data_IF_373087410533
#
_entry.id   IF_373087410533
#
_cell.length_a   1.000
_cell.length_b   1.000
_cell.length_c   1.000
_cell.angle_alpha   90.00
_cell.angle_beta   90.00
_cell.angle_gamma   90.00
#
_symmetry.space_group_name_H-M   'P 1'
#
loop_
_entity.id
_entity.type
_entity.pdbx_description
1 polymer ?
#
# COMPACT_ATOMS: atom_id res chain seq x y z
N UNK A 1 -10.10 0.34 44.61
CA UNK A 1 -10.21 1.80 44.27
C UNK A 1 -10.61 1.36 42.51
N UNK A 2 -11.96 1.28 42.11
CA UNK A 2 -12.42 1.29 40.97
C UNK A 2 -12.02 2.57 40.24
N UNK A 3 -11.35 2.65 38.47
CA UNK A 3 -11.59 3.75 38.15
C UNK A 3 -12.91 4.31 37.61
N UNK A 4 -13.90 3.76 37.91
CA UNK A 4 -15.36 4.66 38.52
C UNK A 4 -15.28 5.28 39.07
N UNK A 5 -14.24 5.05 40.63
CA UNK A 5 -14.72 5.45 41.74
C UNK A 5 -13.52 6.91 42.04
N UNK A 6 -12.95 6.94 40.97
CA UNK A 6 -11.97 8.60 40.90
C UNK A 6 -12.43 9.53 39.93
N UNK A 7 -13.39 8.80 39.08
CA UNK A 7 -13.92 10.77 38.29
C UNK A 7 -15.74 10.88 38.87
N UNK A 8 -15.34 12.02 39.23
CA UNK A 8 -16.60 12.78 39.96
C UNK A 8 -17.96 12.99 38.77
N UNK A 9 -18.60 12.45 39.54
CA UNK A 9 -20.21 12.31 38.32
C UNK A 9 -20.42 13.55 37.85
N UNK A 10 -20.20 14.19 36.65
CA UNK A 10 -20.68 15.29 35.88
C UNK A 10 -21.58 14.66 34.91
N UNK A 11 -22.44 15.79 35.09
CA UNK A 11 -23.48 15.13 33.88
C UNK A 11 -23.27 16.79 32.91
N UNK A 12 -23.02 16.28 32.01
CA UNK A 12 -22.82 16.94 30.74
C UNK A 12 -21.75 17.46 30.85
N UNK A 13 -20.36 16.70 31.01
CA UNK A 13 -19.04 17.81 31.00
C UNK A 13 -18.19 17.28 29.68
N UNK A 14 -18.43 18.78 29.26
CA UNK A 14 -17.13 18.86 28.84
C UNK A 14 -15.71 18.49 29.35
N UNK A 15 -14.80 17.46 28.94
CA UNK A 15 -13.41 17.33 29.57
C UNK A 15 -12.98 18.58 30.21
N UNK A 16 -12.41 18.53 31.29
CA UNK A 16 -11.77 20.23 31.99
C UNK A 16 -10.76 20.47 30.76
N UNK A 17 -10.86 21.54 30.47
CA UNK A 17 -10.10 22.19 29.44
C UNK A 17 -8.33 21.95 29.89
N UNK A 18 -7.64 21.02 29.53
CA UNK A 18 -6.33 20.81 29.39
C UNK A 18 -5.27 21.75 28.77
N UNK A 19 -4.24 22.69 29.45
CA UNK A 19 -2.79 22.77 28.60
C UNK A 19 -2.28 22.07 28.23
N UNK A 20 -1.65 22.19 27.36
CA UNK A 20 -0.50 21.39 26.92
C UNK A 20 0.61 21.21 27.63
N UNK A 21 0.91 22.30 28.72
CA UNK A 21 2.15 22.30 29.59
C UNK A 21 1.39 20.98 30.80
N UNK A 22 0.32 20.61 30.90
CA UNK A 22 -0.14 20.29 32.19
C UNK A 22 0.63 18.62 31.80
N UNK A 23 0.52 18.45 30.33
CA UNK A 23 1.25 16.97 30.64
C UNK A 23 2.88 16.98 30.84
N UNK A 24 3.35 17.61 31.49
CA UNK A 24 4.23 17.74 32.35
C UNK A 24 4.05 17.89 34.06
N UNK A 25 2.66 18.18 34.04
CA UNK A 25 2.47 18.42 35.87
C UNK A 25 2.93 17.07 36.56
N UNK A 26 3.52 17.47 37.77
CA UNK A 26 3.59 16.64 39.16
C UNK A 26 2.51 15.71 39.01
N UNK A 27 0.97 16.16 39.35
CA UNK A 27 0.13 15.25 39.30
C UNK A 27 -0.03 14.32 38.04
N UNK A 28 -0.16 12.94 38.67
CA UNK A 28 -0.38 12.03 37.10
C UNK A 28 -1.54 12.01 36.53
N UNK A 29 -2.43 12.41 37.47
CA UNK A 29 -3.90 12.57 36.71
C UNK A 29 -4.26 13.56 35.95
N UNK A 30 -3.88 14.69 36.23
CA UNK A 30 -3.93 16.43 35.33
C UNK A 30 -2.42 15.55 34.05
N UNK A 31 -1.96 15.49 34.37
CA UNK A 31 -0.60 15.35 33.36
C UNK A 31 -1.41 13.85 32.62
N UNK A 32 -2.22 12.78 32.85
CA UNK A 32 -2.60 11.96 32.26
C UNK A 32 -4.27 12.53 31.23
N UNK A 33 -4.85 13.16 32.09
CA UNK A 33 -6.07 13.97 31.42
C UNK A 33 -5.71 15.40 30.12
N UNK A 34 -4.45 15.77 30.53
CA UNK A 34 -4.06 16.90 28.85
C UNK A 34 -3.50 15.88 28.43
N UNK A 35 -2.76 14.54 28.98
CA UNK A 35 -2.01 13.65 27.46
C UNK A 35 -3.03 12.98 26.65
N UNK A 36 -4.34 12.42 27.20
CA UNK A 36 -5.18 11.86 26.45
C UNK A 36 -5.98 12.72 25.81
N UNK A 37 -6.43 14.15 26.20
CA UNK A 37 -7.19 15.35 25.52
C UNK A 37 -5.72 15.45 24.24
N UNK A 38 -4.80 15.54 24.45
CA UNK A 38 -4.22 15.65 22.92
C UNK A 38 -4.02 14.78 22.24
N UNK A 39 -3.57 13.60 22.75
CA UNK A 39 -2.95 12.36 21.67
C UNK A 39 -4.42 11.25 21.58
N UNK A 40 -5.32 10.79 22.59
CA UNK A 40 -6.33 10.20 22.38
C UNK A 40 -7.60 10.10 21.17
N UNK A 41 -7.54 11.55 20.80
CA UNK A 41 -8.32 11.36 19.89
C UNK A 41 -7.48 10.94 18.16
N UNK A 42 -6.52 11.10 18.10
CA UNK A 42 -5.47 10.95 17.00
C UNK A 42 -5.50 9.00 17.11
N UNK A 43 -4.89 8.83 17.83
CA UNK A 43 -4.18 6.97 18.61
C UNK A 43 -5.69 6.46 18.34
N UNK A 44 -6.69 6.81 18.59
CA UNK A 44 -8.24 6.49 18.36
C UNK A 44 -8.30 5.75 16.95
N UNK A 45 -8.05 6.71 16.37
CA UNK A 45 -8.37 7.27 14.98
C UNK A 45 -7.54 6.06 14.17
N UNK A 46 -6.66 5.83 14.52
CA UNK A 46 -5.05 5.10 14.06
C UNK A 46 -5.30 4.02 14.22
N UNK A 47 -6.03 3.34 15.63
CA UNK A 47 -6.47 1.86 16.18
C UNK A 47 -7.11 1.60 15.50
N UNK A 48 -8.65 2.51 15.06
CA UNK A 48 -9.51 1.96 14.43
C UNK A 48 -9.32 1.44 13.44
N UNK A 49 -8.92 2.27 12.20
CA UNK A 49 -8.35 2.23 11.00
C UNK A 49 -7.15 0.79 11.26
N UNK A 50 -6.76 0.52 12.23
CA UNK A 50 -5.77 -0.45 11.72
C UNK A 50 -6.44 -2.03 11.95
N UNK A 51 -7.41 -1.79 13.36
CA UNK A 51 -8.30 -3.29 13.08
C UNK A 51 -8.94 -3.45 12.08
N UNK A 52 -9.98 -1.92 11.56
CA UNK A 52 -10.38 -2.60 10.04
C UNK A 52 -9.78 -3.00 8.91
N UNK A 53 -8.24 -2.64 9.12
CA UNK A 53 -7.32 -2.84 7.95
C UNK A 53 -7.09 -4.87 8.21
N UNK A 54 -7.05 -4.83 9.05
CA UNK A 54 -6.83 -5.99 10.16
C UNK A 54 -7.60 -7.01 9.98
N UNK A 55 -8.66 -6.78 10.17
CA UNK A 55 -10.42 -7.69 9.74
C UNK A 55 -11.51 -6.63 9.26
N UNK A 56 -11.80 -6.67 8.08
CA UNK A 56 -12.50 -5.76 7.71
C UNK A 56 -13.88 -6.11 8.07
N UNK A 57 -14.82 -5.34 8.82
CA UNK A 57 -15.95 -5.95 9.12
C UNK A 57 -16.59 -6.45 10.64
N UNK A 58 -15.10 -6.81 11.20
CA UNK A 58 -15.16 -7.18 12.54
C UNK A 58 -15.68 -6.54 13.62
N UNK A 59 -15.80 -4.98 13.64
CA UNK A 59 -16.50 -4.23 14.44
C UNK A 59 -16.90 -2.86 13.63
N UNK A 60 -17.56 -2.59 14.50
CA UNK A 60 -18.81 -1.16 13.80
C UNK A 60 -17.93 0.19 14.67
N UNK A 61 -16.83 -0.16 15.10
CA UNK A 61 -16.09 1.18 15.60
C UNK A 61 -15.96 2.62 15.00
N UNK A 62 -16.40 3.38 15.14
CA UNK A 62 -16.23 4.56 14.37
C UNK A 62 -14.60 5.59 14.84
N UNK A 63 -13.83 5.57 13.82
CA UNK A 63 -12.84 5.94 14.05
C UNK A 63 -12.30 7.70 14.35
N UNK A 64 -14.42 8.08 13.70
CA UNK A 64 -14.35 9.34 14.05
C UNK A 64 -15.30 9.92 15.81
N UNK A 65 -15.18 8.65 16.26
CA UNK A 65 -15.76 8.62 17.81
C UNK A 65 -15.66 8.32 18.67
N UNK A 66 -14.36 8.66 19.18
CA UNK A 66 -13.07 8.00 19.98
C UNK A 66 -14.12 7.92 21.40
N UNK A 67 -13.39 6.90 22.74
CA UNK A 67 -13.88 6.96 23.47
C UNK A 67 -14.51 7.96 24.70
N UNK A 68 -13.42 9.24 24.39
CA UNK A 68 -13.32 10.13 24.88
C UNK A 68 -14.41 10.89 24.93
N UNK A 69 -15.80 11.44 25.68
CA UNK A 69 -16.59 12.15 26.22
C UNK A 69 -17.72 11.64 26.18
N UNK A 70 -18.52 10.74 27.17
CA UNK A 70 -19.56 10.41 28.08
C UNK A 70 -21.04 10.42 27.11
N UNK A 71 -20.53 9.97 25.40
CA UNK A 71 -21.40 9.50 24.88
C UNK A 71 -22.33 8.45 25.24
N UNK A 72 -23.89 9.17 25.95
CA UNK A 72 -24.35 8.33 26.57
C UNK A 72 -25.26 7.54 25.11
N UNK A 73 -24.93 7.33 24.51
CA UNK A 73 -25.85 6.58 23.29
C UNK A 73 -25.22 6.40 22.35
N UNK A 74 -24.09 6.21 22.44
CA UNK A 74 -23.00 5.55 21.38
C UNK A 74 -23.52 3.96 21.46
N UNK A 75 -22.96 3.22 20.35
CA UNK A 75 -23.09 1.41 20.78
C UNK A 75 -21.70 1.54 21.54
N UNK A 76 -21.89 0.77 22.15
CA UNK A 76 -20.44 0.31 23.40
C UNK A 76 -19.51 -0.25 22.24
N UNK A 77 -17.76 0.58 22.37
CA UNK A 77 -17.04 0.44 21.72
C UNK A 77 -16.44 -0.92 21.93
N UNK A 78 -16.15 -1.48 20.58
CA UNK A 78 -15.74 -3.17 20.93
C UNK A 78 -14.45 -3.68 21.87
N UNK A 79 -14.37 -4.23 22.40
CA UNK A 79 -13.32 -5.00 23.44
C UNK A 79 -12.24 -4.39 23.19
N UNK A 80 -12.37 -5.25 21.80
CA UNK A 80 -10.47 -5.45 21.01
C UNK A 80 -9.97 -3.92 20.22
N UNK A 81 -10.90 -2.67 19.80
CA UNK A 81 -10.52 -1.44 19.69
C UNK A 81 -10.48 -0.62 21.21
N UNK A 82 -10.45 -0.90 22.08
CA UNK A 82 -10.80 -0.12 23.54
C UNK A 82 -9.53 -0.36 23.84
N UNK A 83 -9.72 -1.98 23.83
CA UNK A 83 -8.47 -2.64 25.09
C UNK A 83 -6.82 -2.22 24.07
N UNK A 84 -6.92 -2.07 22.78
CA UNK A 84 -5.85 -1.67 21.79
C UNK A 84 -5.60 -0.19 22.23
N UNK A 85 -6.64 0.60 22.16
CA UNK A 85 -6.40 1.92 22.27
C UNK A 85 -5.52 1.85 23.61
N UNK A 86 -6.43 1.64 24.74
CA UNK A 86 -5.88 1.99 25.87
C UNK A 86 -4.58 1.61 26.12
N UNK A 87 -4.38 0.06 25.95
CA UNK A 87 -2.69 0.13 26.18
C UNK A 87 -1.65 1.15 25.02
N UNK A 88 -2.36 1.33 23.96
CA UNK A 88 -1.03 2.04 23.28
C UNK A 88 -1.03 3.58 23.97
N UNK A 89 -2.20 3.46 24.51
CA UNK A 89 -2.08 5.15 25.44
C UNK A 89 -1.58 5.37 26.27
N UNK A 90 -1.83 4.04 27.40
CA UNK A 90 -0.85 4.17 28.22
C UNK A 90 0.57 3.90 28.97
N UNK A 91 0.68 3.29 27.04
CA UNK A 91 2.30 3.01 26.78
C UNK A 91 3.11 4.62 26.66
N UNK A 92 2.25 4.97 25.49
CA UNK A 92 2.15 6.41 24.80
C UNK A 92 3.07 7.68 25.81
N UNK A 93 1.80 7.36 27.38
CA UNK A 93 1.78 8.36 28.38
C UNK A 93 3.05 7.87 29.06
N UNK A 94 3.47 6.74 29.83
CA UNK A 94 4.55 6.18 30.08
C UNK A 94 5.90 6.46 29.15
N UNK A 95 6.12 6.69 27.92
CA UNK A 95 7.26 6.74 27.67
C UNK A 95 7.46 8.31 27.60
N UNK A 96 6.42 9.35 27.43
CA UNK A 96 6.39 10.47 27.61
C UNK A 96 6.55 11.31 28.83
N UNK A 97 6.43 10.49 29.61
CA UNK A 97 6.93 10.76 31.05
C UNK A 97 8.50 10.36 31.93
N UNK A 98 8.71 8.79 31.00
CA UNK A 98 10.05 8.93 30.97
C UNK A 98 10.98 10.13 30.23
N UNK A 99 10.31 10.21 29.32
CA UNK A 99 11.23 11.52 28.57
C UNK A 99 11.16 12.81 28.74
N UNK A 100 10.13 13.08 30.23
CA UNK A 100 9.89 14.41 30.75
C UNK A 100 10.88 14.03 31.93
N UNK A 101 10.95 12.93 32.21
CA UNK A 101 12.01 12.54 33.51
C UNK A 101 12.98 12.84 33.49
N UNK A 102 13.80 11.50 32.52
CA UNK A 102 15.61 11.09 32.38
C UNK A 102 15.78 11.43 31.64
N UNK A 103 15.36 12.10 30.33
CA UNK A 103 15.33 12.80 29.18
C UNK A 103 14.68 12.11 27.90
N UNK A 104 14.81 12.19 26.40
CA UNK A 104 14.92 11.99 25.56
C UNK A 104 15.28 10.44 25.02
N UNK A 105 14.34 9.36 24.55
CA UNK A 105 15.30 8.47 24.29
C UNK A 105 16.26 8.56 23.27
N UNK A 106 17.16 7.44 23.04
CA UNK A 106 18.92 7.69 22.44
C UNK A 106 18.41 6.79 21.21
N UNK A 107 19.40 7.29 20.34
CA UNK A 107 19.49 6.41 18.97
C UNK A 107 20.70 5.10 19.33
N UNK A 108 20.82 4.31 18.50
CA UNK A 108 21.43 3.43 18.10
C UNK A 108 23.15 4.14 18.69
N UNK A 109 23.20 5.53 18.01
CA UNK A 109 24.06 6.34 17.88
C UNK A 109 24.91 7.23 19.44
N UNK A 110 23.99 6.36 20.16
CA UNK A 110 23.66 7.30 21.60
C UNK A 110 23.42 8.68 21.57
N UNK A 111 22.37 9.10 20.38
CA UNK A 111 22.27 10.86 20.36
C UNK A 111 20.67 10.85 20.72
N UNK A 112 20.13 11.91 21.47
CA UNK A 112 18.95 12.09 21.40
C UNK A 112 17.78 11.62 20.34
N UNK A 113 16.85 11.16 20.20
CA UNK A 113 16.02 11.22 19.27
C UNK A 113 15.05 12.29 18.86
N UNK A 114 15.77 13.06 17.90
CA UNK A 114 15.59 14.65 17.96
C UNK A 114 14.07 15.05 18.12
N UNK A 115 13.06 14.44 17.53
CA UNK A 115 11.43 14.22 17.60
C UNK A 115 11.16 14.35 19.19
N UNK A 116 11.65 13.23 19.86
CA UNK A 116 11.11 13.39 21.39
C UNK A 116 11.82 14.30 21.93
N UNK A 117 13.23 15.36 21.78
CA UNK A 117 14.06 16.47 22.24
C UNK A 117 13.14 17.55 22.04
N UNK A 118 12.57 17.72 20.67
CA UNK A 118 11.13 18.85 20.46
C UNK A 118 10.44 18.89 21.10
N UNK A 119 9.58 17.96 21.07
CA UNK A 119 8.38 17.47 22.14
C UNK A 119 8.48 18.04 23.71
N UNK A 120 9.59 17.59 24.00
CA UNK A 120 9.95 17.64 25.46
C UNK A 120 10.34 19.21 25.75
N UNK A 121 10.88 19.87 24.73
CA UNK A 121 11.66 21.03 24.84
C UNK A 121 10.11 21.94 24.89
N UNK A 122 8.98 21.62 24.12
CA UNK A 122 7.75 22.39 23.79
C UNK A 122 6.99 22.30 25.66
N UNK A 123 6.79 20.67 25.86
CA UNK A 123 6.01 20.44 27.22
C UNK A 123 6.39 21.33 28.12
N UNK A 124 8.05 21.73 28.31
CA UNK A 124 8.46 22.31 29.13
C UNK A 124 8.21 24.22 28.81
N UNK A 125 8.11 24.70 28.01
CA UNK A 125 7.87 25.76 27.24
C UNK A 125 7.13 26.41 28.09
N UNK A 126 6.98 28.06 28.26
CA UNK A 126 6.03 29.06 28.80
C UNK A 126 4.82 28.97 27.65
N UNK A 127 5.27 28.90 26.89
CA UNK A 127 3.89 28.81 25.59
C UNK A 127 2.97 27.50 25.66
N UNK A 128 3.26 26.49 26.10
CA UNK A 128 2.73 24.92 26.28
C UNK A 128 1.19 25.99 27.16
N UNK A 129 1.84 26.23 28.34
CA UNK A 129 0.64 27.09 29.11
C UNK A 129 -0.70 27.57 28.50
N UNK A 130 -0.60 28.14 27.52
CA UNK A 130 -2.13 29.15 27.15
C UNK A 130 -2.57 28.04 26.00
N UNK A 131 -2.16 26.84 25.25
CA UNK A 131 -2.02 25.60 24.49
C UNK A 131 -3.18 25.22 24.95
N UNK A 132 -4.26 24.56 24.16
CA UNK A 132 -5.49 23.88 24.92
C UNK A 132 -5.47 22.50 24.26
N UNK A 133 -4.90 21.53 25.31
CA UNK A 133 -4.91 20.47 24.65
C UNK A 133 -5.77 19.47 23.76
N UNK A 134 -6.57 19.90 23.91
CA UNK A 134 -7.64 19.24 23.06
C UNK A 134 -8.22 19.76 21.82
N UNK A 135 -7.38 21.00 21.60
CA UNK A 135 -7.36 21.43 20.24
C UNK A 135 -5.97 21.18 19.27
N UNK A 136 -5.10 20.75 19.99
CA UNK A 136 -4.10 20.28 19.36
C UNK A 136 -4.57 18.78 19.24
N UNK A 137 -4.91 18.35 19.59
CA UNK A 137 -5.59 17.08 19.56
C UNK A 137 -6.71 16.27 18.55
N UNK A 138 -7.36 17.68 18.21
CA UNK A 138 -8.15 17.63 16.83
C UNK A 138 -7.01 18.02 16.09
N UNK A 139 -6.10 18.89 16.01
CA UNK A 139 -5.22 18.86 15.02
C UNK A 139 -4.11 17.61 14.40
N UNK A 140 -3.91 16.94 15.65
CA UNK A 140 -3.58 15.36 15.86
C UNK A 140 -4.19 14.17 14.54
N UNK A 141 -5.51 14.56 15.16
CA UNK A 141 -6.33 13.19 14.85
C UNK A 141 -6.69 13.66 12.77
N UNK A 142 -6.66 14.97 12.76
CA UNK A 142 -6.79 15.81 11.11
C UNK A 142 -5.62 15.09 10.36
N UNK A 143 -4.55 15.09 11.17
CA UNK A 143 -3.08 14.61 10.44
C UNK A 143 -3.18 13.11 10.41
N UNK A 144 -3.83 12.48 11.35
CA UNK A 144 -4.09 11.29 11.38
C UNK A 144 -5.02 10.69 10.05
N UNK A 145 -6.27 11.31 10.06
CA UNK A 145 -7.03 10.78 8.82
C UNK A 145 -6.71 11.65 7.43
N UNK A 146 -5.86 12.57 7.25
CA UNK A 146 -4.96 13.23 6.22
C UNK A 146 -4.25 11.86 5.25
N UNK A 147 -2.95 11.45 6.28
CA UNK A 147 -2.03 10.20 6.13
C UNK A 147 -2.77 9.23 5.56
N UNK A 148 -3.97 8.60 6.03
CA UNK A 148 -4.71 7.62 5.68
C UNK A 148 -5.16 7.97 4.30
N UNK A 149 -5.52 9.63 4.30
CA UNK A 149 -5.94 9.88 2.54
C UNK A 149 -5.29 10.08 1.41
N UNK A 150 -3.79 10.21 1.71
CA UNK A 150 -2.95 10.41 1.03
C UNK A 150 -2.31 9.32 0.82
N UNK A 151 -2.30 8.04 1.55
CA UNK A 151 -1.73 6.78 1.06
C UNK A 151 -2.62 6.23 0.32
N UNK A 152 -4.11 6.75 0.53
CA UNK A 152 -5.06 5.94 -0.78
C UNK A 152 -5.31 6.38 -2.26
N UNK A 153 -4.70 8.18 -2.46
CA UNK A 153 -4.95 9.36 -3.27
C UNK A 153 -3.67 9.56 -4.13
N UNK A 154 -2.66 8.93 -3.49
CA UNK A 154 -1.38 9.30 -3.99
C UNK A 154 -1.16 8.37 -5.53
N UNK A 155 -2.19 8.52 -6.37
CA UNK A 155 -2.28 8.45 -7.98
C UNK A 155 -1.01 9.89 -8.45
N UNK A 156 -0.07 9.40 -9.05
CA UNK A 156 1.14 10.49 -9.71
C UNK A 156 -0.07 11.62 -10.07
N UNK A 157 0.24 13.05 -9.82
CA UNK A 157 0.10 14.05 -9.86
C UNK A 157 -1.37 14.88 -9.67
N UNK A 158 -1.63 14.16 -8.42
CA UNK A 158 -2.70 14.78 -7.29
C UNK A 158 -2.36 16.12 -6.44
N UNK A 159 -2.37 17.29 -7.21
CA UNK A 159 -1.94 18.06 -6.35
C UNK A 159 -2.60 18.18 -5.13
N UNK A 160 -2.18 17.70 -3.78
CA UNK A 160 -3.09 17.47 -2.30
C UNK A 160 -2.80 18.26 -1.83
N UNK A 161 -4.20 19.55 -1.74
CA UNK A 161 -4.30 20.46 -0.54
C UNK A 161 -3.08 20.42 0.18
N UNK A 162 -2.23 21.29 0.35
CA UNK A 162 -1.36 21.91 1.56
C UNK A 162 -1.91 21.47 2.82
N UNK A 163 -1.48 20.82 3.52
CA UNK A 163 -2.61 21.17 5.24
C UNK A 163 -2.11 22.04 5.47
N UNK A 164 -2.76 22.84 6.43
CA UNK A 164 -2.58 23.89 7.45
C UNK A 164 -0.95 23.57 8.12
N UNK A 165 -0.25 24.40 8.09
CA UNK A 165 1.51 24.12 8.52
C UNK A 165 1.16 23.92 10.11
N UNK A 166 1.23 22.48 10.22
CA UNK A 166 0.91 22.41 12.25
C UNK A 166 2.39 22.40 12.13
N UNK A 167 2.72 23.29 13.60
CA UNK A 167 3.76 23.51 14.35
C UNK A 167 4.98 22.06 14.75
N UNK A 168 5.57 22.63 14.33
CA UNK A 168 7.06 21.28 14.03
C UNK A 168 6.71 20.33 15.46
N UNK A 169 6.50 20.73 16.27
CA UNK A 169 5.90 19.84 18.14
C UNK A 169 5.11 18.94 17.87
N UNK A 170 4.06 19.49 17.03
CA UNK A 170 2.65 18.17 16.83
C UNK A 170 2.95 17.48 15.40
N UNK A 171 3.38 17.98 14.58
CA UNK A 171 4.05 16.75 13.89
C UNK A 171 4.96 15.43 14.64
N UNK A 172 5.94 16.11 15.12
CA UNK A 172 6.26 15.48 16.09
C UNK A 172 5.76 14.36 17.11
N UNK A 173 4.88 14.99 17.74
CA UNK A 173 3.41 14.18 18.54
C UNK A 173 3.54 13.11 18.13
N UNK A 174 3.05 13.16 16.88
CA UNK A 174 1.94 12.57 15.70
C UNK A 174 2.88 11.55 15.35
N UNK A 175 4.18 11.78 15.05
CA UNK A 175 5.14 10.59 14.63
C UNK A 175 5.64 9.72 15.78
N UNK A 176 5.55 10.41 17.20
CA UNK A 176 6.21 9.42 18.32
C UNK A 176 5.36 8.60 18.90
N UNK A 177 4.14 9.28 19.19
CA UNK A 177 3.18 9.10 20.04
C UNK A 177 1.66 8.54 19.47
N UNK A 178 1.58 8.70 18.12
CA UNK A 178 0.57 8.10 17.34
C UNK A 178 0.91 7.15 16.28
N UNK A 179 1.89 7.50 15.32
CA UNK A 179 2.10 6.74 14.07
C UNK A 179 3.23 5.39 14.65
N UNK A 180 4.28 6.03 15.52
CA UNK A 180 5.24 4.71 16.08
C UNK A 180 4.63 3.91 17.40
N UNK A 181 3.95 4.76 18.36
CA UNK A 181 3.29 3.68 19.23
C UNK A 181 1.97 2.65 19.00
N UNK A 182 1.03 3.13 17.60
CA UNK A 182 0.32 2.34 17.46
C UNK A 182 0.95 1.48 16.34
N UNK A 183 2.08 1.75 15.79
CA UNK A 183 2.93 0.75 14.64
C UNK A 183 1.75 0.01 13.86
N UNK A 184 0.87 0.23 12.85
CA UNK A 184 0.01 -0.10 12.53
C UNK A 184 0.37 -1.79 11.57
N UNK A 185 2.22 -1.08 10.77
CA UNK A 185 2.05 -2.67 10.54
C UNK A 185 2.41 -3.94 11.19
N UNK A 186 2.65 -3.82 12.10
CA UNK A 186 3.01 -4.56 13.67
C UNK A 186 1.65 -4.89 14.23
N UNK A 187 0.81 -4.34 14.20
CA UNK A 187 -0.74 -4.41 14.92
C UNK A 187 -1.67 -5.17 13.89
N UNK A 188 -1.67 -4.78 12.90
CA UNK A 188 -2.43 -5.34 11.72
C UNK A 188 -1.66 -7.13 11.75
N UNK A 189 -0.44 -7.43 11.93
CA UNK A 189 -0.01 -8.27 11.67
C UNK A 189 -0.68 -9.22 13.18
N UNK A 190 -0.22 -8.62 14.22
CA UNK A 190 -0.83 -9.43 15.64
C UNK A 190 -2.16 -9.69 15.35
N UNK A 191 -3.02 -8.78 15.13
CA UNK A 191 -4.61 -9.03 15.18
C UNK A 191 -4.44 -10.33 14.57
N UNK A 192 -4.28 -10.24 13.16
CA UNK A 192 -4.64 -11.71 12.57
C UNK A 192 -3.67 -12.83 12.75
N UNK A 193 -2.92 -12.70 13.71
CA UNK A 193 -2.58 -14.09 14.20
C UNK A 193 -3.31 -14.23 15.73
N UNK A 194 -3.68 -13.17 16.18
CA UNK A 194 -4.91 -14.04 17.08
C UNK A 194 -5.57 -14.23 16.66
N UNK A 195 -6.28 -13.36 15.51
CA UNK A 195 -7.71 -13.85 15.01
C UNK A 195 -7.40 -15.27 14.20
N UNK A 196 -6.27 -15.64 13.77
CA UNK A 196 -6.13 -17.10 13.09
C UNK A 196 -6.23 -18.02 14.73
N UNK A 197 -5.43 -18.11 15.64
CA UNK A 197 -5.61 -18.61 16.72
C UNK A 197 -6.88 -18.56 17.35
N UNK A 198 -7.59 -17.77 17.51
CA UNK A 198 -8.96 -17.77 17.75
C UNK A 198 -10.16 -19.04 16.83
N UNK A 199 -9.61 -19.12 15.51
CA UNK A 199 -10.05 -20.19 14.50
C UNK A 199 -9.13 -21.31 14.56
N UNK A 200 -8.50 -21.82 15.24
CA UNK A 200 -7.55 -22.97 14.74
C UNK A 200 -6.58 -22.84 13.88
N UNK A 201 -6.35 -22.05 13.46
CA UNK A 201 -5.78 -21.93 12.05
C UNK A 201 -4.06 -21.80 12.40
N UNK A 202 -3.00 -22.04 11.76
CA UNK A 202 -1.79 -21.73 11.58
C UNK A 202 -1.52 -19.92 11.72
N UNK A 203 -0.86 -19.17 12.66
CA UNK A 203 -0.57 -17.87 12.76
C UNK A 203 0.58 -17.75 12.12
N UNK A 204 1.16 -18.42 11.05
CA UNK A 204 2.44 -18.03 10.48
C UNK A 204 2.35 -18.63 9.46
N UNK A 205 1.86 -19.12 8.43
CA UNK A 205 2.00 -20.58 7.47
C UNK A 205 3.24 -20.10 6.35
N UNK A 206 3.61 -18.56 6.76
CA UNK A 206 5.19 -18.67 5.99
C UNK A 206 5.87 -19.06 6.53
N UNK A 207 6.67 -19.57 7.86
CA UNK A 207 7.54 -19.95 8.67
C UNK A 207 7.38 -21.17 7.93
N UNK A 208 6.00 -21.70 8.50
CA UNK A 208 5.70 -22.73 8.10
C UNK A 208 6.17 -23.94 7.02
N UNK A 209 5.70 -23.02 5.91
CA UNK A 209 6.20 -23.72 4.30
C UNK A 209 7.47 -23.36 4.28
N UNK A 210 7.89 -22.33 4.76
CA UNK A 210 9.20 -21.42 4.51
C UNK A 210 10.48 -22.64 5.04
N UNK A 211 10.80 -22.77 6.39
CA UNK A 211 11.00 -23.36 7.52
C UNK A 211 10.80 -25.05 7.71
N UNK A 212 9.88 -25.42 7.98
CA UNK A 212 9.48 -26.99 8.29
C UNK A 212 9.97 -27.95 7.03
N UNK A 213 10.75 -28.91 7.81
CA UNK A 213 11.57 -30.17 7.02
C UNK A 213 9.97 -30.91 6.05
N UNK A 214 9.03 -30.40 6.38
CA UNK A 214 8.18 -31.37 6.07
C UNK A 214 7.81 -30.77 4.74
N UNK A 215 7.85 -29.18 4.55
CA UNK A 215 7.86 -28.43 3.63
C UNK A 215 8.21 -28.45 2.83
N UNK A 216 9.54 -29.23 2.34
CA UNK A 216 10.74 -29.35 1.43
C UNK A 216 10.07 -29.19 0.14
N UNK A 217 9.30 -30.31 -0.46
CA UNK A 217 8.75 -30.51 -1.81
C UNK A 217 8.28 -29.07 -1.72
N UNK A 218 7.48 -28.45 -1.23
CA UNK A 218 6.61 -27.08 -1.66
C UNK A 218 7.67 -25.70 -1.73
N UNK A 219 9.18 -25.67 -1.38
CA UNK A 219 10.02 -24.85 -1.82
C UNK A 219 10.78 -25.47 -3.06
N UNK A 220 10.26 -26.45 -3.55
CA UNK A 220 11.09 -26.79 -4.91
C UNK A 220 11.06 -25.46 -5.98
N UNK A 221 10.27 -24.60 -6.31
CA UNK A 221 9.83 -23.25 -6.97
C UNK A 221 9.08 -21.84 -6.58
N UNK A 222 9.40 -21.42 -6.39
CA UNK A 222 9.45 -20.21 -5.08
C UNK A 222 8.05 -19.17 -5.63
N UNK A 223 7.77 -19.61 -6.93
CA UNK A 223 6.70 -18.44 -7.16
C UNK A 223 5.79 -19.76 -6.92
N UNK A 224 5.49 -20.84 -6.88
CA UNK A 224 4.46 -22.02 -6.33
C UNK A 224 4.40 -21.79 -4.82
N UNK A 225 6.00 -21.60 -4.35
CA UNK A 225 5.64 -21.55 -2.72
C UNK A 225 5.04 -20.56 -2.08
N UNK A 226 4.93 -19.12 -3.09
CA UNK A 226 4.56 -17.89 -2.50
C UNK A 226 3.32 -17.63 -2.80
N UNK A 227 2.63 -18.59 -4.37
CA UNK A 227 1.46 -18.10 -4.39
C UNK A 227 0.80 -19.15 -3.39
N UNK A 228 1.15 -19.93 -2.68
CA UNK A 228 0.40 -21.36 -1.68
C UNK A 228 0.53 -20.18 -0.31
N UNK A 229 1.68 -19.80 -0.06
CA UNK A 229 1.30 -18.56 1.16
C UNK A 229 0.82 -17.62 1.08
N UNK A 230 0.48 -17.26 0.07
CA UNK A 230 -0.67 -15.58 -0.25
C UNK A 230 -1.82 -16.26 0.07
N UNK A 231 -2.21 -17.87 -0.54
CA UNK A 231 -3.34 -18.35 -1.05
C UNK A 231 -4.09 -18.34 0.95
N UNK A 232 -2.71 -19.17 1.83
CA UNK A 232 -3.22 -19.20 2.95
C UNK A 232 -3.29 -18.05 4.12
N UNK A 233 -2.93 -17.09 3.66
CA UNK A 233 -2.95 -16.04 4.52
C UNK A 233 -3.94 -15.07 3.79
N UNK A 234 -4.63 -15.40 2.57
CA UNK A 234 -6.06 -15.01 2.40
C UNK A 234 -7.07 -15.54 3.14
N UNK A 235 -7.02 -17.03 3.18
CA UNK A 235 -7.58 -17.30 3.87
C UNK A 235 -8.06 -16.96 5.46
N UNK A 236 -6.50 -17.23 5.96
CA UNK A 236 -6.27 -16.69 7.19
C UNK A 236 -6.58 -15.53 7.46
N UNK A 237 -6.65 -14.79 6.61
CA UNK A 237 -7.52 -12.49 6.76
C UNK A 237 -8.50 -12.32 6.17
N UNK A 238 -9.24 -13.98 5.97
CA UNK A 238 -10.60 -13.57 5.71
C UNK A 238 -10.86 -12.84 4.23
N UNK A 239 -10.02 -12.78 3.45
CA UNK A 239 -10.37 -12.04 2.05
C UNK A 239 -11.66 -12.68 1.53
N UNK A 240 -12.07 -11.84 0.92
CA UNK A 240 -13.56 -12.54 0.45
C UNK A 240 -13.50 -13.28 -1.24
N UNK A 241 -12.32 -12.90 -1.52
CA UNK A 241 -11.81 -13.59 -2.64
C UNK A 241 -10.27 -14.55 -2.70
N UNK A 242 -9.91 -15.16 -1.84
CA UNK A 242 -8.76 -15.66 -1.21
C UNK A 242 -7.17 -16.47 -2.74
N UNK A 243 -8.60 -16.28 -3.67
CA UNK A 243 -8.41 -16.77 -4.71
C UNK A 243 -7.73 -15.85 -6.07
N UNK A 244 -8.22 -14.68 -5.54
CA UNK A 244 -8.32 -13.39 -6.68
C UNK A 244 -6.98 -12.14 -5.18
N UNK A 245 -6.42 -13.01 -4.47
CA UNK A 245 -5.32 -11.76 -3.94
C UNK A 245 -4.47 -11.12 -4.51
N UNK A 246 -4.56 -9.71 -4.31
CA UNK A 246 -3.83 -8.13 -5.28
C UNK A 246 -3.29 -9.21 -6.79
N UNK A 247 -3.39 -9.90 -7.30
CA UNK A 247 -3.47 -10.42 -8.97
C UNK A 247 -2.11 -10.97 -8.24
N UNK A 248 -1.66 -12.54 -8.18
CA UNK A 248 -0.44 -13.07 -8.27
C UNK A 248 -0.35 -12.74 -9.94
N UNK A 249 -1.01 -13.03 -10.75
CA UNK A 249 -0.81 -12.23 -11.97
C UNK A 249 0.28 -11.02 -11.92
N UNK A 250 0.21 -9.87 -11.29
CA UNK A 250 0.96 -8.84 -11.30
C UNK A 250 2.56 -9.17 -10.20
N UNK A 251 2.11 -10.00 -9.43
CA UNK A 251 3.26 -10.27 -8.83
C UNK A 251 4.22 -11.10 -9.32
N UNK A 252 3.54 -12.27 -9.76
CA UNK A 252 4.98 -13.41 -10.35
C UNK A 252 4.47 -12.94 -12.45
N UNK A 253 3.85 -12.68 -12.78
CA UNK A 253 4.27 -12.11 -13.80
C UNK A 253 2.86 -13.21 -14.88
N UNK A 254 2.26 -13.96 -14.27
CA UNK A 254 1.47 -15.02 -14.16
C UNK A 254 0.15 -14.90 -14.90
N UNK A 255 -0.52 -15.40 -15.98
CA UNK A 255 -1.76 -15.22 -16.10
C UNK A 255 -2.63 -16.09 -15.38
N UNK A 256 -4.31 -15.57 -15.33
CA UNK A 256 -5.13 -16.53 -13.97
C UNK A 256 -5.00 -17.44 -13.81
N UNK A 257 -5.37 -18.64 -15.39
CA UNK A 257 -5.21 -19.78 -15.47
C UNK A 257 -4.19 -20.61 -14.78
N UNK A 258 -2.69 -19.72 -15.13
CA UNK A 258 -1.47 -20.02 -14.71
C UNK A 258 -0.93 -20.32 -12.95
N UNK A 259 -1.48 -19.22 -12.62
CA UNK A 259 -1.56 -19.13 -11.04
C UNK A 259 -2.88 -19.72 -10.59
N UNK A 260 -3.93 -20.08 -10.83
CA UNK A 260 -5.06 -21.11 -10.61
C UNK A 260 -4.30 -22.41 -10.97
N UNK A 261 -3.75 -23.00 -11.77
CA UNK A 261 -3.21 -24.55 -12.01
C UNK A 261 -2.15 -24.56 -10.55
N UNK A 262 -1.17 -23.36 -10.38
CA UNK A 262 0.04 -23.83 -9.68
C UNK A 262 -0.36 -23.74 -8.30
N UNK A 263 -1.38 -23.03 -8.41
CA UNK A 263 -1.83 -23.20 -6.73
C UNK A 263 -2.88 -24.38 -6.61
N UNK A 264 -3.53 -24.94 -7.36
CA UNK A 264 -4.08 -26.02 -7.38
C UNK A 264 -3.23 -27.31 -7.05
N UNK A 265 -2.32 -27.44 -8.07
CA UNK A 265 -0.69 -28.32 -7.83
C UNK A 265 -0.15 -28.02 -5.99
N UNK A 266 -0.09 -26.96 -5.84
CA UNK A 266 0.22 -26.74 -4.22
C UNK A 266 -0.32 -27.49 -3.16
N UNK A 267 -1.76 -27.01 -3.82
CA UNK A 267 -2.83 -27.40 -2.47
C UNK A 267 -2.91 -29.00 -2.37
N UNK A 268 -2.85 -29.68 -3.67
CA UNK A 268 -2.81 -31.31 -4.07
C UNK A 268 -1.27 -31.75 -3.06
N UNK A 269 -0.16 -31.17 -3.69
CA UNK A 269 0.98 -31.25 -2.82
C UNK A 269 0.87 -31.05 -1.27
N UNK A 270 0.48 -29.81 -0.61
CA UNK A 270 -0.20 -29.69 0.40
C UNK A 270 -0.69 -30.74 1.24
N UNK A 271 -1.53 -31.69 0.82
CA UNK A 271 -2.63 -32.36 0.98
C UNK A 271 -2.01 -33.37 1.53
N UNK A 272 -1.15 -34.24 0.42
CA UNK A 272 -0.37 -35.26 0.50
C UNK A 272 0.74 -35.70 1.75
N UNK A 273 1.11 -33.77 1.99
CA UNK A 273 3.15 -34.31 2.67
C UNK A 273 2.27 -33.84 4.12
N UNK A 274 1.48 -32.65 4.04
CA UNK A 274 1.01 -32.52 5.64
C UNK A 274 -0.61 -32.69 5.68
N UNK A 275 -1.74 -33.51 5.56
CA UNK A 275 -2.69 -34.07 5.56
C UNK A 275 -3.53 -33.17 7.11
N UNK A 276 -3.05 -32.95 8.01
CA UNK A 276 -3.88 -32.18 8.97
C UNK A 276 -3.70 -31.23 8.50
N UNK A 277 -2.34 -30.09 8.11
CA UNK A 277 -1.99 -28.82 7.91
C UNK A 277 -3.23 -27.90 6.82
N UNK A 278 -3.44 -29.23 5.84
CA UNK A 278 -4.37 -29.13 4.62
C UNK A 278 -5.81 -29.14 5.48
N UNK A 279 -5.79 -29.88 6.32
CA UNK A 279 -7.71 -29.61 6.63
C UNK A 279 -7.59 -28.27 7.41
N UNK A 280 -6.76 -28.34 8.62
CA UNK A 280 -7.43 -27.15 9.48
C UNK A 280 -6.90 -25.55 8.50
N UNK A 281 -6.18 -25.79 7.51
CA UNK A 281 -5.62 -24.47 7.42
C UNK A 281 -6.73 -23.86 5.65
N UNK A 282 -6.87 -25.17 5.11
CA UNK A 282 -7.42 -24.84 3.73
C UNK A 282 -9.04 -25.67 3.82
N UNK A 283 -9.27 -26.92 4.19
CA UNK A 283 -10.49 -27.39 3.84
C UNK A 283 -11.24 -26.62 5.05
N UNK A 284 -10.75 -26.36 6.33
CA UNK A 284 -12.28 -26.22 7.37
C UNK A 284 -12.63 -24.90 6.93
N UNK A 285 -11.55 -23.98 6.80
CA UNK A 285 -11.51 -22.35 6.27
C UNK A 285 -12.74 -22.26 5.21
N UNK A 286 -12.84 -23.23 3.99
CA UNK A 286 -13.45 -23.23 2.88
C UNK A 286 -14.96 -23.96 3.00
N UNK A 287 -14.90 -24.64 3.77
CA UNK A 287 -16.33 -25.87 3.80
C UNK A 287 -17.07 -24.39 5.06
N UNK A 288 -16.23 -23.45 5.72
CA UNK A 288 -17.26 -22.72 6.72
C UNK A 288 -17.62 -21.46 5.91
N UNK A 289 -16.87 -21.39 4.90
CA UNK A 289 -17.54 -20.06 3.59
C UNK A 289 -18.06 -20.54 2.66
N UNK A 290 -18.24 -21.73 2.81
CA UNK A 290 -19.33 -22.37 1.85
C UNK A 290 -20.68 -22.23 2.52
N UNK A 291 -21.12 -23.01 3.96
CA UNK A 291 -21.68 -23.10 4.78
C UNK A 291 -22.47 -21.32 4.96
N UNK A 292 -21.35 -20.33 4.64
CA UNK A 292 -22.02 -18.84 5.42
C UNK A 292 -22.37 -18.47 4.14
N UNK A 293 -22.38 -19.13 2.28
CA UNK A 293 -22.86 -18.52 1.37
C UNK A 293 -22.34 -17.33 0.48
N UNK A 294 -21.35 -17.87 1.25
CA UNK A 294 -19.37 -16.58 0.20
C UNK A 294 -19.57 -17.19 -0.74
N UNK A 295 -19.13 -16.51 -1.84
CA UNK A 295 -18.20 -17.37 -3.38
C UNK A 295 -17.14 -18.19 -3.19
N UNK A 296 -17.06 -19.10 -3.11
CA UNK A 296 -15.91 -19.59 -2.70
C UNK A 296 -15.82 -20.63 -4.28
N UNK A 297 -15.46 -20.20 -5.23
CA UNK A 297 -15.05 -21.07 -6.73
C UNK A 297 -13.46 -20.38 -7.11
N UNK A 298 -12.36 -20.93 -7.10
CA UNK A 298 -11.52 -20.75 -8.27
C UNK A 298 -12.15 -20.21 -9.33
N UNK A 299 -11.77 -19.89 -9.99
CA UNK A 299 -11.58 -18.58 -10.97
C UNK A 299 -12.37 -19.47 -12.15
N UNK A 300 -13.43 -19.64 -12.27
CA UNK A 300 -14.15 -21.04 -13.70
C UNK A 300 -13.50 -19.92 -14.87
N UNK A 301 -12.71 -20.60 -15.41
CA UNK A 301 -12.36 -20.17 -17.01
C UNK A 301 -12.76 -19.24 -18.14
N UNK A 302 -13.05 -18.05 -17.21
CA UNK A 302 -13.48 -16.99 -18.08
C UNK A 302 -13.32 -15.59 -17.64
N UNK A 303 -12.39 -14.89 -17.60
CA UNK A 303 -12.21 -13.95 -17.63
C UNK A 303 -12.50 -12.88 -18.54
N UNK A 304 -14.19 -13.02 -17.87
CA UNK A 304 -15.48 -12.02 -18.89
C UNK A 304 -14.48 -10.75 -18.22
N UNK A 305 -13.71 -10.04 -19.19
CA UNK A 305 -13.70 -8.24 -18.90
C UNK A 305 -15.07 -7.89 -19.58
N UNK A 306 -15.27 -7.08 -18.48
CA UNK A 306 -16.53 -6.42 -18.77
C UNK A 306 -16.53 -5.54 -20.37
N UNK A 307 -17.45 -6.00 -21.32
CA UNK A 307 -17.23 -5.59 -23.01
C UNK A 307 -17.28 -4.40 -22.90
N UNK A 308 -17.33 -3.17 -21.90
CA UNK A 308 -17.21 -1.71 -21.68
C UNK A 308 -15.54 -1.63 -21.43
N UNK A 309 -15.33 -2.25 -20.24
CA UNK A 309 -13.40 -2.28 -19.98
C UNK A 309 -12.99 -2.48 -21.16
N UNK A 310 -13.10 -3.80 -22.08
CA UNK A 310 -12.26 -4.14 -23.11
C UNK A 310 -12.33 -3.04 -24.63
N UNK A 311 -13.31 -2.59 -24.35
CA UNK A 311 -13.77 -1.09 -25.22
C UNK A 311 -12.92 -0.41 -25.28
N UNK A 312 -12.68 0.07 -23.78
CA UNK A 312 -11.72 1.21 -23.06
C UNK A 312 -10.69 1.40 -23.28
N UNK A 313 -9.96 -0.08 -23.26
CA UNK A 313 -8.65 -0.87 -23.43
C UNK A 313 -8.07 -0.87 -24.87
N UNK A 314 -9.32 -1.09 -25.84
CA UNK A 314 -9.08 -1.53 -26.67
C UNK A 314 -8.77 0.39 -27.12
N UNK A 315 -9.49 1.25 -26.91
CA UNK A 315 -9.51 2.75 -27.38
C UNK A 315 -8.04 3.57 -26.92
N UNK A 316 -7.49 3.17 -25.56
CA UNK A 316 -6.03 3.50 -25.11
C UNK A 316 -5.02 2.62 -25.91
N UNK A 317 -5.24 1.46 -26.43
CA UNK A 317 -4.43 0.78 -27.07
C UNK A 317 -4.13 1.42 -28.89
N UNK A 318 -5.64 1.76 -29.55
CA UNK A 318 -5.05 2.57 -30.48
C UNK A 318 -4.57 4.23 -30.45
N UNK A 319 -5.23 5.04 -29.42
CA UNK A 319 -4.44 5.99 -28.85
C UNK A 319 -2.43 5.93 -28.72
N UNK A 320 -2.29 4.64 -28.02
CA UNK A 320 -1.16 4.50 -28.02
C UNK A 320 -0.27 4.19 -29.10
N UNK A 321 -0.99 3.35 -30.13
CA UNK A 321 -0.39 2.90 -32.30
C UNK A 321 -0.49 4.31 -32.40
N UNK A 322 -1.34 5.55 -32.24
CA UNK A 322 -1.39 6.73 -33.09
C UNK A 322 -2.09 6.48 -34.08
N UNK A 323 -3.50 5.70 -34.07
CA UNK A 323 -4.60 5.41 -34.79
C UNK A 323 -5.59 6.59 -34.40
N UNK A 324 -5.19 7.74 -34.77
CA UNK A 324 -6.59 8.67 -34.70
C UNK A 324 -7.18 8.35 -36.41
N UNK A 325 -8.43 8.63 -36.48
CA UNK A 325 -9.36 7.70 -37.91
C UNK A 325 -9.00 8.19 -38.75
N UNK A 326 -7.76 9.48 -39.08
CA UNK A 326 -7.56 10.21 -40.21
C UNK A 326 -6.01 10.00 -40.86
N UNK A 327 -4.75 9.62 -39.91
CA UNK A 327 -3.99 9.79 -40.27
C UNK A 327 -3.05 8.33 -40.09
N UNK A 328 -2.56 7.71 -41.08
CA UNK A 328 -1.66 6.36 -41.09
C UNK A 328 -0.60 6.39 -41.02
N UNK A 329 0.36 7.54 -41.32
CA UNK A 329 1.58 8.33 -41.45
C UNK A 329 2.19 8.51 -39.81
N UNK A 330 1.15 8.37 -38.58
CA UNK A 330 1.11 8.63 -37.34
C UNK A 330 1.40 7.15 -35.83
N UNK A 331 1.16 6.09 -36.99
CA UNK A 331 1.64 4.71 -36.19
C UNK A 331 2.86 4.53 -35.96
N UNK A 332 3.55 4.59 -34.83
CA UNK A 332 5.00 3.91 -34.54
C UNK A 332 4.86 2.79 -34.73
N UNK A 333 6.01 2.27 -35.72
CA UNK A 333 6.39 0.94 -35.45
C UNK A 333 6.99 -0.38 -34.57
N UNK A 334 7.52 1.21 -33.58
CA UNK A 334 7.88 0.49 -32.33
C UNK A 334 6.94 0.11 -31.33
N UNK A 335 6.03 0.48 -31.53
CA UNK A 335 4.86 0.14 -30.61
C UNK A 335 4.62 -1.01 -31.23
N UNK A 336 4.20 -0.77 -32.78
CA UNK A 336 3.69 -2.37 -32.87
C UNK A 336 4.49 -3.41 -33.10
N UNK A 337 5.83 -3.28 -33.21
CA UNK A 337 6.82 -4.79 -32.67
C UNK A 337 6.42 -4.81 -31.15
N UNK A 338 6.15 -4.13 -29.90
CA UNK A 338 6.05 -4.57 -28.75
C UNK A 338 4.81 -5.19 -28.60
N UNK A 339 3.71 -4.85 -29.41
CA UNK A 339 2.67 -5.07 -29.23
C UNK A 339 2.42 -6.28 -29.41
N UNK A 340 3.04 -6.83 -31.06
CA UNK A 340 3.53 -8.22 -31.44
C UNK A 340 4.15 -9.16 -30.38
N UNK A 341 5.21 -8.60 -29.80
CA UNK A 341 6.19 -9.44 -28.78
C UNK A 341 5.02 -9.88 -27.45
N UNK A 342 4.34 -8.63 -27.00
CA UNK A 342 3.36 -9.31 -26.07
C UNK A 342 2.05 -10.16 -26.35
N UNK A 343 1.19 -9.78 -27.90
CA UNK A 343 0.74 -10.71 -27.95
C UNK A 343 1.27 -12.13 -28.41
N UNK A 344 2.22 -12.48 -28.84
CA UNK A 344 3.01 -13.90 -28.88
C UNK A 344 3.52 -14.20 -27.91
N UNK A 345 4.06 -13.67 -26.71
CA UNK A 345 3.94 -13.89 -25.22
C UNK A 345 2.64 -14.24 -24.66
N UNK A 346 1.68 -13.40 -25.04
CA UNK A 346 0.28 -14.28 -24.32
C UNK A 346 -0.12 -15.28 -24.94
N UNK A 347 -0.13 -15.54 -26.18
CA UNK A 347 -0.83 -16.54 -26.70
C UNK A 347 0.47 -18.66 -26.14
N UNK A 348 1.43 -17.69 -25.82
CA UNK A 348 2.36 -19.48 -25.70
C UNK A 348 2.89 -19.70 -26.68
N UNK A 349 3.00 -18.51 -27.92
CA UNK A 349 3.97 -19.07 -29.30
C UNK A 349 5.81 -18.82 -29.17
N UNK A 350 6.13 -19.14 -28.01
CA UNK A 350 7.44 -19.41 -27.63
C UNK A 350 8.32 -20.51 -28.44
N UNK A 351 8.01 -21.08 -29.29
CA UNK A 351 8.21 -21.83 -30.50
C UNK A 351 9.60 -21.30 -31.42
N UNK A 352 10.52 -20.80 -31.02
CA UNK A 352 11.85 -20.75 -31.40
C UNK A 352 11.81 -22.20 -31.68
N UNK A 353 11.64 -22.98 -33.12
CA UNK A 353 12.60 -24.02 -33.45
C UNK A 353 13.63 -24.67 -33.10
N UNK A 354 13.83 -25.44 -31.99
CA UNK A 354 15.20 -25.59 -31.58
C UNK A 354 14.77 -26.41 -30.36
N UNK A 355 15.42 -27.51 -30.16
CA UNK A 355 15.25 -28.66 -28.99
C UNK A 355 15.89 -28.30 -27.40
N UNK A 356 15.10 -27.25 -26.73
CA UNK A 356 14.92 -27.18 -25.21
C UNK A 356 13.80 -25.81 -25.15
N UNK A 357 13.04 -25.86 -24.24
CA UNK A 357 11.75 -24.69 -24.39
C UNK A 357 12.85 -23.68 -23.56
N UNK A 358 13.14 -22.50 -23.89
CA UNK A 358 13.58 -21.76 -23.29
C UNK A 358 12.71 -21.21 -22.30
N UNK A 359 13.50 -20.57 -21.10
CA UNK A 359 12.59 -19.68 -20.54
C UNK A 359 11.47 -18.57 -20.96
N UNK A 360 10.47 -18.20 -21.53
CA UNK A 360 9.25 -16.96 -21.71
C UNK A 360 10.55 -15.75 -21.34
N UNK A 361 11.35 -15.37 -21.95
CA UNK A 361 11.51 -13.69 -21.96
C UNK A 361 10.73 -13.01 -20.85
N UNK A 362 11.06 -12.62 -19.48
CA UNK A 362 10.19 -11.41 -18.73
C UNK A 362 9.94 -10.57 -19.92
N UNK A 363 8.89 -10.01 -19.78
CA UNK A 363 8.66 -9.02 -20.30
C UNK A 363 9.12 -7.65 -20.06
N UNK A 364 10.33 -6.62 -20.03
CA UNK A 364 11.05 -5.59 -19.98
C UNK A 364 9.61 -4.93 -18.86
N UNK A 365 10.21 -4.20 -17.99
CA UNK A 365 9.54 -3.01 -17.32
C UNK A 365 9.03 -2.16 -17.51
N UNK A 366 9.36 -2.01 -18.58
CA UNK A 366 8.70 -0.65 -19.35
C UNK A 366 7.61 -1.34 -20.64
N UNK A 367 7.24 -2.27 -20.59
CA UNK A 367 6.15 -2.76 -21.40
C UNK A 367 5.10 -3.76 -20.45
N UNK A 368 5.12 -3.62 -19.23
CA UNK A 368 3.92 -3.99 -18.59
C UNK A 368 2.71 -3.05 -18.59
N UNK A 369 2.94 -1.37 -18.56
CA UNK A 369 1.62 -1.21 -18.67
C UNK A 369 0.56 -1.62 -20.33
N UNK A 370 1.45 -1.72 -21.10
CA UNK A 370 0.67 -2.50 -22.71
C UNK A 370 0.66 -3.56 -22.83
N UNK A 371 1.55 -4.31 -21.92
CA UNK A 371 0.44 -5.62 -21.45
C UNK A 371 -0.70 -5.96 -21.04
N UNK A 372 -1.19 -5.22 -19.67
CA UNK A 372 -2.23 -4.58 -18.92
C UNK A 372 -3.38 -4.27 -19.99
N UNK A 373 -2.97 -3.52 -21.12
CA UNK A 373 -3.86 -3.00 -21.78
C UNK A 373 -3.97 -4.35 -22.99
N UNK A 374 -3.27 -5.01 -23.29
CA UNK A 374 -3.84 -6.64 -24.15
C UNK A 374 -4.44 -7.20 -23.71
N UNK A 375 -4.60 -7.83 -21.95
CA UNK A 375 -4.63 -8.30 -21.60
C UNK A 375 -6.11 -8.26 -21.07
N UNK A 376 -6.70 -6.71 -20.34
CA UNK A 376 -7.97 -6.40 -20.73
C UNK A 376 -8.77 -5.97 -21.80
N UNK A 377 -8.10 -5.92 -23.26
CA UNK A 377 -8.87 -5.82 -25.08
C UNK A 377 -9.40 -7.04 -25.06
N UNK A 378 -8.40 -8.51 -24.67
CA UNK A 378 -8.67 -9.68 -25.05
C UNK A 378 -7.57 -9.96 -25.94
N UNK A 379 -6.82 -10.65 -25.99
CA UNK A 379 -5.30 -11.14 -27.04
C UNK A 379 -5.98 -11.32 -28.89
N UNK A 380 -7.28 -11.63 -29.13
CA UNK A 380 -7.94 -11.78 -29.77
C UNK A 380 -8.13 -10.30 -30.43
N UNK A 381 -8.89 -9.41 -29.78
CA UNK A 381 -9.34 -8.39 -30.59
C UNK A 381 -8.19 -7.05 -30.78
N UNK A 382 -6.90 -7.22 -30.21
CA UNK A 382 -6.03 -6.65 -30.40
C UNK A 382 -4.92 -6.82 -31.66
N UNK A 383 -5.32 -8.66 -32.03
CA UNK A 383 -4.61 -8.91 -33.29
C UNK A 383 -5.46 -8.36 -34.56
N UNK A 384 -6.83 -8.04 -34.00
CA UNK A 384 -8.15 -8.08 -35.78
C UNK A 384 -7.34 -6.25 -35.59
N UNK A 385 -7.12 -5.52 -34.53
CA UNK A 385 -6.15 -4.19 -34.67
C UNK A 385 -4.76 -4.36 -35.17
N UNK A 386 -4.25 -4.92 -35.01
CA UNK A 386 -2.83 -5.35 -35.58
C UNK A 386 -3.37 -5.73 -36.69
N UNK A 387 -3.98 -6.04 -37.57
CA UNK A 387 -3.77 -6.58 -39.09
C UNK A 387 -4.58 -5.85 -39.50
N UNK A 388 -5.88 -4.52 -38.52
CA UNK A 388 -6.13 -3.10 -39.62
C UNK A 388 -4.85 -2.65 -39.90
N UNK A 389 -4.35 -2.57 -38.50
CA UNK A 389 -2.99 -1.27 -38.83
C UNK A 389 -1.97 -2.00 -39.71
N UNK A 390 -2.23 -2.86 -39.94
CA UNK A 390 -1.13 -3.85 -41.23
C UNK A 390 -1.66 -3.18 -42.47
N UNK A 391 -3.15 -3.63 -42.64
CA UNK A 391 -3.92 -3.49 -44.05
C UNK A 391 -3.51 -2.05 -44.26
N UNK A 392 -4.21 -1.18 -43.53
CA UNK A 392 -3.79 0.09 -43.51
C UNK A 392 -2.65 0.67 -43.95
N UNK A 393 -1.72 0.52 -43.38
CA UNK A 393 -0.08 0.40 -43.78
C UNK A 393 0.44 0.07 -45.03
N UNK A 394 -0.24 -1.06 -45.19
CA UNK A 394 0.14 -1.74 -46.75
C UNK A 394 -0.71 -0.96 -48.30
N UNK A 395 -1.68 -0.43 -47.93
CA UNK A 395 -2.06 0.43 -49.22
C UNK A 395 -1.45 1.97 -49.50
N UNK A 396 0.02 1.83 -49.46
CA UNK A 396 0.72 3.24 -49.68
C UNK A 396 0.89 3.54 -51.00
N UNK A 397 -0.10 3.99 -52.19
CA UNK A 397 0.40 4.57 -52.81
C UNK A 397 1.86 4.47 -53.52
N UNK A 398 2.66 3.67 -53.99
CA UNK A 398 4.08 4.24 -53.90
C UNK A 398 4.41 5.36 -54.96
N UNK A 399 3.56 6.70 -54.98
CA UNK A 399 3.78 7.58 -55.38
C UNK A 399 5.07 8.46 -55.58
N UNK A 400 6.10 7.62 -56.70
CA UNK A 400 7.53 8.53 -56.94
C UNK A 400 7.22 9.80 -57.58
N UNK A 401 7.16 10.89 -56.60
CA UNK A 401 7.26 12.20 -56.81
C UNK A 401 8.88 12.62 -57.20
N UNK A 402 9.32 12.32 -58.45
CA UNK A 402 10.06 13.06 -59.57
C UNK A 402 10.04 14.10 -59.01
N UNK A 403 11.07 14.86 -58.12
CA UNK A 403 11.49 16.41 -58.25
C UNK A 403 12.48 16.79 -59.61
N UNK A 404 11.82 17.69 -60.37
CA UNK A 404 12.49 17.99 -60.77
C UNK A 404 12.84 19.54 -60.70
N UNK A 405 14.60 19.96 -61.22
CA UNK A 405 14.91 20.71 -59.89
C UNK A 405 14.63 22.43 -60.67
N UNK A 406 15.37 23.23 -60.09
CA UNK A 406 15.06 24.67 -60.86
C UNK A 406 14.81 25.84 -59.69
N UNK A 407 16.28 26.73 -59.86
CA UNK A 407 17.00 27.26 -58.59
C UNK A 407 16.70 28.93 -58.50
N UNK A 408 17.41 28.78 -57.64
CA UNK A 408 17.60 30.68 -57.29
C UNK A 408 18.17 30.77 -55.83
N UNK A 409 19.02 31.38 -55.37
CA UNK A 409 19.90 32.63 -54.55
C UNK A 409 18.89 33.36 -53.41
N UNK A 410 19.61 33.58 -52.40
CA UNK A 410 20.83 34.18 -51.63
C UNK A 410 20.35 35.46 -51.28
N UNK A 411 21.32 35.76 -49.87
CA UNK A 411 20.98 37.07 -49.42
C UNK A 411 20.62 36.80 -47.43
N UNK A 412 21.31 36.38 -46.64
CA UNK A 412 22.34 37.40 -45.38
C UNK A 412 21.03 38.26 -44.75
N UNK A 413 21.21 38.18 -43.65
CA UNK A 413 21.92 38.98 -42.56
C UNK A 413 21.77 38.43 -40.93
N UNK A 414 22.87 38.68 -40.30
CA UNK A 414 22.91 39.40 -39.06
C UNK A 414 21.75 38.95 -38.12
N UNK A 415 22.16 38.57 -36.71
CA UNK A 415 21.89 38.53 -35.60
C UNK A 415 22.56 38.46 -34.23
N UNK A 416 23.01 38.57 -33.53
CA UNK A 416 23.80 38.37 -32.39
C UNK A 416 23.13 38.36 -31.08
N UNK A 417 22.60 37.46 -30.13
CA UNK A 417 22.74 38.00 -29.16
C UNK A 417 22.87 36.96 -28.06
N UNK A 418 24.11 37.96 -27.18
CA UNK A 418 25.00 36.43 -25.57
C UNK A 418 23.37 36.55 -24.52
N UNK A 419 24.03 35.16 -24.25
CA UNK A 419 23.88 35.40 -22.63
C UNK A 419 24.42 34.04 -22.31
N UNK A 420 25.41 34.12 -21.51
CA UNK A 420 25.92 33.90 -20.92
C UNK A 420 25.07 32.82 -19.45
N UNK A 421 25.38 31.77 -18.66
CA UNK A 421 26.62 31.16 -18.39
C UNK A 421 26.05 29.87 -17.45
N UNK A 422 26.97 28.83 -16.74
CA UNK A 422 26.80 28.11 -15.46
C UNK A 422 26.65 26.58 -15.97
N UNK A 423 27.45 26.04 -16.40
CA UNK A 423 27.93 24.64 -15.19
C UNK A 423 29.08 24.88 -14.69
N UNK A 424 29.25 23.94 -13.71
CA UNK A 424 30.10 22.72 -13.32
C UNK A 424 29.52 21.44 -12.61
N UNK A 425 29.25 20.32 -12.60
CA UNK A 425 30.21 19.66 -12.79
C UNK A 425 31.51 19.49 -11.57
N UNK A 426 31.09 18.60 -10.54
CA UNK A 426 32.11 18.24 -9.13
C UNK A 426 32.53 16.84 -9.27
N UNK A 427 33.44 16.17 -9.93
CA UNK A 427 34.14 15.29 -9.57
C UNK A 427 35.22 15.60 -8.12
N UNK A 428 35.18 14.32 -7.75
CA UNK A 428 36.40 13.87 -6.55
C UNK A 428 37.09 14.13 -5.32
N UNK A 429 36.75 13.69 -4.58
CA UNK A 429 37.76 14.27 -3.72
C UNK A 429 39.20 14.49 -3.39
N UNK A 430 39.79 14.47 -2.35
CA UNK A 430 40.34 13.35 -1.32
C UNK A 430 40.60 13.24 -0.01
N UNK A 431 41.09 12.18 0.06
CA UNK A 431 41.97 12.33 1.52
C UNK A 431 41.48 12.33 2.81
N UNK A 432 41.97 11.28 3.90
CA UNK A 432 42.42 11.10 4.85
C UNK A 432 43.07 9.79 5.12
N UNK A 433 44.91 10.18 5.03
CA UNK A 433 45.53 9.26 5.45
C UNK A 433 46.03 9.68 7.26
N UNK A 434 45.87 8.59 7.95
CA UNK A 434 46.70 8.03 8.86
C UNK A 434 47.22 8.94 10.29
N UNK A 435 46.91 8.76 11.35
CA UNK A 435 48.05 8.86 12.83
C UNK A 435 47.21 9.07 13.91
N UNK A 436 46.98 7.51 14.60
CA UNK A 436 46.96 8.10 16.54
C UNK A 436 46.48 6.51 16.78
#
# INVERSE_FOLDING_TARGET
>A
MSIEDALPHLPGSSLPRCAVAEIADTDENLAYFAYLALVGPALWAQVVATAHRAKPGSCGCDPLRPPVGGHSGAEPLCPRCTNLWTDRLLKGFTATRAALADGPPLTRDDLPVREWQRLVEHLGATAAEFEDAAEYGRTLRELTLRARRGAREAAPGSAADPAPPAPGWVRDAYFQLVDFVANPSRTVADIRRESAAERDLHTRPELAIGKQDWAAPLRADPVDRDILIHFLLGLRDEVSEPYSMPKMELAFGLTAAQAAERLARQLRLLHEVRPDFYHRNVEAPLALRRAVGEPVTPPEQDVVFDAADAALALGELRAALGVAASRPEAVDPAVVARLRAIVGVARGDGRVAGPAPAPVPALPAADIPLAQLVVRAGVTRVEALLADVARLTAHRPTGRRRRAGGPGRALAHRGRHHLAGYSPRWQEGPGIEDGG
#
